data_IF_299927932317
#
_entry.id   IF_299927932317
#
_cell.length_a   1.000
_cell.length_b   1.000
_cell.length_c   1.000
_cell.angle_alpha   90.00
_cell.angle_beta   90.00
_cell.angle_gamma   90.00
#
_symmetry.space_group_name_H-M   'P 1'
#
loop_
_entity.id
_entity.type
_entity.pdbx_description
1 polymer ?
#
# COMPACT_ATOMS: atom_id res chain seq x y z
N UNK A 1 -104.95 73.48 64.72
CA UNK A 1 -105.38 72.69 63.50
C UNK A 1 -105.24 72.54 62.34
N UNK A 2 -105.66 71.34 61.72
CA UNK A 2 -106.23 70.06 61.48
C UNK A 2 -105.07 69.16 61.30
N UNK A 3 -105.81 67.80 61.34
CA UNK A 3 -105.39 66.66 60.65
C UNK A 3 -105.47 66.47 59.02
N UNK A 4 -104.35 65.31 58.88
CA UNK A 4 -104.97 63.58 58.92
C UNK A 4 -104.43 63.17 57.21
N UNK A 5 -105.22 62.43 56.88
CA UNK A 5 -104.74 60.67 57.30
C UNK A 5 -103.93 59.85 56.49
N UNK A 6 -103.44 58.65 56.99
CA UNK A 6 -103.46 57.55 56.29
C UNK A 6 -104.53 57.74 55.17
N UNK A 7 -104.13 56.46 53.85
CA UNK A 7 -104.03 55.20 53.42
C UNK A 7 -103.70 54.38 52.79
N UNK A 8 -103.18 53.49 52.70
CA UNK A 8 -103.41 52.29 52.55
C UNK A 8 -104.09 51.62 50.94
N UNK A 9 -103.17 51.17 50.43
CA UNK A 9 -102.83 49.60 50.25
C UNK A 9 -104.19 49.26 49.09
N UNK A 10 -103.72 48.26 48.25
CA UNK A 10 -103.96 47.48 47.55
C UNK A 10 -102.88 46.81 46.46
N UNK A 11 -102.38 46.33 46.92
CA UNK A 11 -102.40 44.70 47.01
C UNK A 11 -103.08 44.13 45.84
N UNK A 12 -103.11 43.70 44.61
CA UNK A 12 -103.00 42.65 44.28
C UNK A 12 -103.12 42.27 42.61
N UNK A 13 -101.91 42.27 42.01
CA UNK A 13 -102.02 41.21 40.45
C UNK A 13 -100.89 40.44 40.86
N UNK A 14 -101.06 39.07 41.07
CA UNK A 14 -99.98 37.95 41.32
C UNK A 14 -99.50 37.63 40.12
N UNK A 15 -98.85 38.21 39.49
CA UNK A 15 -97.57 37.49 37.90
C UNK A 15 -97.00 36.65 38.40
N UNK A 16 -97.54 35.02 37.85
CA UNK A 16 -97.02 33.73 37.83
C UNK A 16 -95.66 34.11 37.28
N UNK A 17 -94.17 33.60 37.60
CA UNK A 17 -93.03 33.52 36.80
C UNK A 17 -93.10 32.35 35.42
N UNK A 18 -93.11 33.51 34.61
CA UNK A 18 -93.28 32.35 32.77
C UNK A 18 -91.89 31.66 33.14
N UNK A 19 -92.46 30.42 32.46
CA UNK A 19 -91.62 29.21 32.85
C UNK A 19 -90.09 29.19 31.27
N UNK A 20 -90.31 30.32 31.02
CA UNK A 20 -89.06 30.31 30.42
C UNK A 20 -87.96 31.17 30.57
N UNK A 21 -87.58 31.67 31.62
CA UNK A 21 -86.32 32.07 32.14
C UNK A 21 -85.17 31.10 32.55
N UNK A 22 -84.24 31.74 31.86
CA UNK A 22 -83.04 30.96 32.53
C UNK A 22 -82.93 31.27 34.41
N UNK A 23 -82.53 30.43 35.26
CA UNK A 23 -82.31 30.62 36.07
C UNK A 23 -81.09 31.60 36.69
N UNK A 24 -81.16 32.69 36.84
CA UNK A 24 -80.86 33.78 36.97
C UNK A 24 -79.59 33.62 38.43
N UNK A 25 -79.11 32.91 37.93
CA UNK A 25 -78.11 32.47 39.29
C UNK A 25 -76.79 33.98 39.47
N UNK A 26 -77.34 34.37 40.46
CA UNK A 26 -76.34 35.71 40.62
C UNK A 26 -75.01 34.72 41.34
N UNK A 27 -73.78 34.84 40.27
CA UNK A 27 -72.50 34.09 40.83
C UNK A 27 -72.45 35.84 41.73
N UNK A 28 -71.62 35.09 42.54
CA UNK A 28 -70.56 35.89 43.83
C UNK A 28 -69.82 36.80 42.75
N UNK A 29 -69.55 37.69 43.03
CA UNK A 29 -68.82 38.76 42.38
C UNK A 29 -67.43 38.28 43.04
N UNK A 30 -66.58 37.62 42.44
CA UNK A 30 -65.36 37.92 42.65
C UNK A 30 -64.86 39.24 42.95
N UNK A 31 -64.21 39.84 44.16
CA UNK A 31 -63.77 41.09 44.06
C UNK A 31 -62.46 41.20 43.03
N UNK A 32 -62.82 42.19 41.21
CA UNK A 32 -61.89 42.03 40.47
C UNK A 32 -60.32 42.65 41.26
N UNK A 33 -59.75 41.63 40.51
CA UNK A 33 -57.82 41.95 41.04
C UNK A 33 -57.36 43.33 40.73
N UNK A 34 -56.69 43.90 41.84
CA UNK A 34 -56.38 45.56 41.46
C UNK A 34 -55.54 45.29 39.48
N UNK A 35 -55.67 46.32 38.83
CA UNK A 35 -55.36 46.66 38.24
C UNK A 35 -53.97 46.42 38.17
N UNK A 36 -53.03 45.69 37.65
CA UNK A 36 -52.00 45.14 37.51
C UNK A 36 -51.48 46.90 37.46
N UNK A 37 -50.55 46.90 38.19
CA UNK A 37 -49.55 48.06 38.51
C UNK A 37 -48.86 48.77 36.76
N UNK A 38 -48.82 49.52 36.31
CA UNK A 38 -48.32 49.65 34.92
C UNK A 38 -46.90 48.54 35.36
N UNK A 39 -46.86 48.25 34.16
CA UNK A 39 -45.84 47.40 33.72
C UNK A 39 -44.54 47.37 33.68
N UNK A 40 -43.70 47.40 34.66
CA UNK A 40 -42.79 47.79 34.25
C UNK A 40 -41.77 47.30 33.16
N UNK A 41 -41.98 48.33 32.02
CA UNK A 41 -41.48 47.59 30.68
C UNK A 41 -40.02 47.28 30.76
N UNK A 42 -40.22 45.52 30.77
CA UNK A 42 -38.97 44.96 30.42
C UNK A 42 -37.86 45.67 29.31
N UNK A 43 -37.07 46.50 29.40
CA UNK A 43 -36.07 47.15 28.52
C UNK A 43 -35.97 45.92 27.48
N UNK A 44 -36.32 45.95 26.05
CA UNK A 44 -36.65 45.25 25.57
C UNK A 44 -35.09 44.81 24.66
N UNK A 45 -34.46 44.02 24.86
CA UNK A 45 -32.87 44.41 24.82
C UNK A 45 -32.78 43.56 23.48
N UNK A 46 -32.23 45.37 23.46
CA UNK A 46 -32.10 45.52 21.68
C UNK A 46 -30.92 45.20 20.85
N UNK A 47 -30.00 45.11 20.21
CA UNK A 47 -28.70 45.03 19.34
C UNK A 47 -28.47 46.43 19.52
N UNK A 48 -27.07 46.61 19.76
CA UNK A 48 -26.44 48.09 20.26
C UNK A 48 -26.80 48.40 18.93
N UNK A 49 -27.10 50.01 18.85
CA UNK A 49 -27.37 50.91 17.71
C UNK A 49 -26.29 50.97 16.76
N UNK A 50 -24.76 50.74 16.91
CA UNK A 50 -23.95 50.71 16.36
C UNK A 50 -23.63 48.95 15.67
N UNK A 51 -24.59 48.16 16.07
CA UNK A 51 -24.91 46.65 15.75
C UNK A 51 -23.67 45.68 16.06
N UNK A 52 -23.03 44.33 15.81
CA UNK A 52 -22.40 43.75 16.04
C UNK A 52 -20.96 43.85 15.31
N UNK A 53 -19.91 43.36 16.11
CA UNK A 53 -18.64 43.16 15.05
C UNK A 53 -18.52 42.26 13.79
N UNK A 54 -18.66 42.22 12.94
CA UNK A 54 -18.98 40.87 11.60
C UNK A 54 -18.02 39.82 12.07
N UNK A 55 -18.77 38.72 12.43
CA UNK A 55 -18.58 37.30 12.38
C UNK A 55 -18.08 37.30 11.30
N UNK A 56 -16.54 36.63 11.12
CA UNK A 56 -15.84 35.97 10.54
C UNK A 56 -16.48 34.56 9.89
N UNK A 57 -17.29 34.26 8.76
CA UNK A 57 -17.72 33.07 8.62
C UNK A 57 -17.25 32.38 7.55
N UNK A 58 -15.94 33.22 6.91
CA UNK A 58 -14.94 32.46 5.66
C UNK A 58 -13.85 31.57 6.29
N UNK A 59 -13.29 30.30 5.77
CA UNK A 59 -12.34 29.57 6.48
C UNK A 59 -11.28 29.71 6.10
N UNK A 60 -10.47 31.22 6.89
CA UNK A 60 -8.82 31.95 6.45
C UNK A 60 -8.31 30.84 6.66
N UNK A 61 -7.90 29.81 5.40
CA UNK A 61 -6.63 28.74 5.84
C UNK A 61 -5.63 29.08 4.59
N UNK A 62 -4.48 29.85 5.35
CA UNK A 62 -3.54 30.25 3.96
C UNK A 62 -2.80 28.82 3.09
N UNK A 63 -2.47 29.04 2.21
CA UNK A 63 -1.85 27.64 1.47
C UNK A 63 -0.26 28.71 1.85
N UNK A 64 0.33 27.57 2.74
CA UNK A 64 1.62 27.84 3.42
C UNK A 64 2.47 26.77 2.65
N UNK A 65 3.62 27.13 1.68
CA UNK A 65 4.18 25.98 1.38
C UNK A 65 4.87 26.71 0.07
N UNK A 66 6.20 25.30 -0.09
CA UNK A 66 6.82 25.85 -1.37
C UNK A 66 5.28 25.21 -3.01
N UNK A 67 5.21 25.80 -3.98
CA UNK A 67 4.55 25.39 -4.88
C UNK A 67 5.17 24.09 -5.62
N UNK A 68 3.96 23.21 -5.89
CA UNK A 68 4.59 21.65 -6.45
C UNK A 68 5.61 21.36 -7.85
N UNK A 69 6.03 22.24 -8.26
CA UNK A 69 6.95 22.20 -9.49
C UNK A 69 8.55 22.58 -8.50
N UNK A 70 8.57 23.01 -7.18
CA UNK A 70 9.86 23.65 -6.59
C UNK A 70 9.97 21.69 -5.91
N UNK A 71 9.07 20.88 -5.64
CA UNK A 71 9.21 19.70 -5.37
C UNK A 71 9.94 19.08 -6.87
N UNK A 72 9.26 18.73 -7.64
CA UNK A 72 9.91 18.26 -8.88
C UNK A 72 10.86 18.59 -9.52
N UNK A 73 11.59 19.90 -9.06
CA UNK A 73 12.51 20.17 -9.63
C UNK A 73 13.61 20.02 -8.46
N UNK A 74 13.44 19.87 -7.45
CA UNK A 74 14.37 19.42 -6.24
C UNK A 74 14.68 18.19 -6.64
N UNK A 75 13.69 17.14 -6.59
CA UNK A 75 13.71 15.71 -6.98
C UNK A 75 14.57 15.26 -8.21
N UNK A 76 14.54 15.98 -8.90
CA UNK A 76 15.27 15.39 -10.51
C UNK A 76 16.55 16.22 -10.57
N UNK A 77 16.82 17.25 -9.64
CA UNK A 77 18.09 17.80 -9.14
C UNK A 77 18.71 16.47 -8.31
N UNK A 78 18.36 16.16 -7.27
CA UNK A 78 18.95 14.93 -6.88
C UNK A 78 19.14 14.05 -7.63
N UNK A 79 18.19 13.15 -8.17
CA UNK A 79 18.18 12.16 -8.87
C UNK A 79 19.41 12.19 -10.17
N UNK A 80 19.89 13.64 -10.75
CA UNK A 80 20.46 14.25 -11.90
C UNK A 80 22.06 13.41 -11.15
N UNK A 81 22.01 14.21 -9.83
CA UNK A 81 23.31 14.10 -9.12
C UNK A 81 23.75 12.63 -8.78
N UNK A 82 22.96 11.97 -8.18
CA UNK A 82 23.20 10.60 -7.93
C UNK A 82 23.67 9.50 -9.69
N UNK A 83 22.63 9.92 -10.68
CA UNK A 83 23.20 9.31 -11.95
C UNK A 83 24.45 9.98 -12.35
N UNK A 84 25.02 11.07 -11.91
CA UNK A 84 26.69 11.49 -12.58
C UNK A 84 27.72 11.24 -11.66
N UNK A 85 27.32 10.68 -10.14
CA UNK A 85 28.29 9.83 -9.29
C UNK A 85 27.97 8.37 -9.53
N UNK A 86 26.95 7.90 -9.55
CA UNK A 86 27.04 6.20 -10.62
C UNK A 86 27.78 6.11 -11.63
N UNK A 87 27.93 6.94 -12.62
CA UNK A 87 28.59 6.48 -13.59
C UNK A 87 30.14 7.03 -13.55
N UNK A 88 30.72 7.51 -12.55
CA UNK A 88 31.99 7.59 -12.05
C UNK A 88 32.36 6.28 -11.69
N UNK A 89 31.87 5.66 -10.50
CA UNK A 89 31.54 4.72 -9.98
C UNK A 89 31.57 3.30 -10.75
N UNK A 90 30.74 3.34 -11.90
CA UNK A 90 30.44 2.07 -13.26
C UNK A 90 31.54 2.03 -13.84
N UNK A 91 31.89 3.35 -14.16
CA UNK A 91 33.80 3.27 -14.69
C UNK A 91 34.82 2.27 -14.02
N UNK A 92 34.95 2.96 -13.08
CA UNK A 92 35.64 2.32 -12.06
C UNK A 92 35.72 0.37 -11.69
N UNK A 93 34.21 0.03 -11.85
CA UNK A 93 34.04 -0.80 -11.50
C UNK A 93 34.52 -1.85 -12.86
N UNK A 94 34.29 -1.17 -14.18
CA UNK A 94 34.66 -2.05 -15.43
C UNK A 94 36.26 -2.15 -15.78
N UNK A 95 37.12 -1.57 -15.30
CA UNK A 95 38.16 -1.28 -15.04
C UNK A 95 38.84 -2.62 -14.05
N UNK A 96 38.27 -2.55 -12.65
CA UNK A 96 38.32 -3.62 -11.98
C UNK A 96 37.92 -4.84 -12.68
N UNK A 97 36.72 -5.08 -13.54
CA UNK A 97 36.44 -6.23 -14.11
C UNK A 97 37.03 -6.64 -14.78
N UNK A 98 37.71 -5.57 -15.72
CA UNK A 98 38.79 -5.91 -17.06
C UNK A 98 40.05 -6.44 -16.34
N UNK A 99 40.05 -5.86 -15.57
CA UNK A 99 41.76 -6.46 -14.79
C UNK A 99 41.32 -8.07 -13.86
N UNK A 100 40.15 -8.23 -13.71
CA UNK A 100 40.01 -10.10 -12.86
C UNK A 100 39.61 -10.50 -14.73
N UNK A 101 38.89 -10.30 -15.71
CA UNK A 101 38.66 -10.99 -17.17
C UNK A 101 40.22 -11.30 -17.20
N UNK A 102 41.51 -10.44 -17.72
CA UNK A 102 42.33 -10.04 -17.93
C UNK A 102 43.43 -11.61 -16.73
N UNK A 103 43.54 -11.16 -15.96
CA UNK A 103 43.85 -11.96 -15.14
C UNK A 103 43.61 -13.30 -15.23
N UNK A 104 42.32 -13.79 -15.15
CA UNK A 104 41.59 -15.39 -15.73
C UNK A 104 41.99 -15.84 -17.21
N UNK A 105 42.10 -14.87 -18.22
CA UNK A 105 42.96 -15.44 -19.34
C UNK A 105 43.85 -15.72 -19.20
N UNK A 106 44.88 -15.55 -18.87
CA UNK A 106 46.28 -15.61 -18.37
C UNK A 106 46.45 -17.01 -17.79
N UNK A 107 45.10 -17.17 -16.63
CA UNK A 107 45.05 -18.63 -15.85
C UNK A 107 45.02 -19.70 -17.06
N UNK A 108 43.34 -19.39 -17.96
CA UNK A 108 42.62 -20.68 -18.31
C UNK A 108 43.30 -21.17 -19.26
N UNK A 109 44.62 -21.13 -20.24
CA UNK A 109 45.31 -22.17 -20.92
C UNK A 109 46.19 -23.08 -20.35
N UNK A 110 46.67 -22.45 -18.80
CA UNK A 110 46.97 -23.72 -17.78
C UNK A 110 46.12 -24.71 -17.50
N UNK A 111 44.69 -23.89 -16.67
CA UNK A 111 43.46 -25.01 -16.25
C UNK A 111 43.41 -25.65 -17.37
N UNK A 112 42.76 -25.72 -18.50
CA UNK A 112 42.54 -26.24 -19.61
C UNK A 112 43.70 -27.20 -19.98
N UNK A 113 45.68 -27.23 -20.05
CA UNK A 113 45.65 -27.86 -20.20
C UNK A 113 46.25 -29.25 -19.26
N UNK A 114 45.39 -28.67 -17.90
CA UNK A 114 45.29 -29.41 -16.84
C UNK A 114 44.32 -31.03 -17.24
N UNK A 115 42.59 -29.83 -17.17
CA UNK A 115 41.12 -30.64 -17.70
C UNK A 115 41.77 -31.59 -18.91
N UNK A 116 42.48 -31.14 -19.76
CA UNK A 116 42.61 -32.02 -21.06
C UNK A 116 43.13 -33.15 -20.70
N UNK A 117 44.43 -33.10 -19.73
CA UNK A 117 44.79 -34.35 -19.79
C UNK A 117 44.30 -35.40 -18.27
N UNK A 118 43.50 -34.53 -17.73
CA UNK A 118 42.64 -35.68 -17.04
C UNK A 118 41.63 -36.07 -17.77
N UNK A 119 40.84 -35.68 -18.36
CA UNK A 119 39.74 -36.12 -19.71
C UNK A 119 40.45 -37.26 -20.49
N UNK A 120 41.39 -37.29 -21.25
CA UNK A 120 42.29 -38.16 -21.57
C UNK A 120 42.51 -39.51 -20.71
N UNK A 121 42.98 -39.22 -19.62
CA UNK A 121 43.35 -40.36 -18.27
C UNK A 121 41.66 -41.03 -18.64
N UNK A 122 40.73 -40.60 -18.20
CA UNK A 122 39.33 -41.22 -18.11
C UNK A 122 38.93 -41.81 -19.32
N UNK A 123 38.83 -41.18 -20.30
CA UNK A 123 38.54 -41.82 -21.81
C UNK A 123 39.21 -43.02 -22.05
N UNK A 124 40.86 -43.15 -21.68
CA UNK A 124 41.43 -44.64 -21.61
C UNK A 124 40.91 -45.06 -20.77
N UNK A 125 40.81 -45.24 -19.76
CA UNK A 125 40.42 -45.67 -18.31
C UNK A 125 38.87 -46.35 -18.65
N UNK A 126 38.29 -45.62 -19.13
CA UNK A 126 36.90 -46.48 -19.47
C UNK A 126 36.79 -46.95 -20.89
N UNK A 127 37.57 -46.87 -21.69
CA UNK A 127 37.67 -47.48 -23.11
C UNK A 127 38.03 -49.22 -22.33
N UNK A 128 39.32 -49.24 -21.55
CA UNK A 128 39.70 -50.51 -21.15
C UNK A 128 38.79 -51.07 -20.15
N UNK A 129 37.95 -50.39 -19.69
CA UNK A 129 36.50 -51.43 -18.89
C UNK A 129 36.02 -51.92 -20.15
N UNK A 130 35.13 -50.99 -20.96
CA UNK A 130 34.31 -51.51 -21.76
C UNK A 130 34.76 -52.74 -22.58
N UNK A 131 36.26 -52.60 -23.01
CA UNK A 131 36.85 -53.73 -23.66
C UNK A 131 37.12 -55.35 -22.67
N UNK A 132 37.26 -54.95 -21.13
CA UNK A 132 37.10 -56.15 -20.41
C UNK A 132 35.69 -56.57 -20.37
N UNK A 133 34.61 -55.58 -20.11
CA UNK A 133 33.12 -56.12 -20.15
C UNK A 133 32.33 -56.45 -21.37
N UNK A 134 32.91 -56.39 -22.20
CA UNK A 134 32.07 -56.47 -23.71
C UNK A 134 33.01 -57.12 -24.42
N UNK A 135 34.36 -57.37 -24.33
CA UNK A 135 35.40 -58.24 -24.93
C UNK A 135 36.01 -57.16 -26.19
N UNK A 136 35.39 -56.50 -26.66
CA UNK A 136 35.32 -55.28 -27.61
C UNK A 136 35.13 -54.31 -27.33
N UNK A 137 35.81 -53.29 -28.21
CA UNK A 137 35.41 -51.33 -28.14
C UNK A 137 33.86 -51.36 -28.71
N UNK A 138 33.02 -51.29 -27.98
CA UNK A 138 31.77 -51.01 -28.91
C UNK A 138 31.49 -49.37 -29.42
N UNK A 139 31.82 -49.77 -30.61
CA UNK A 139 31.62 -48.38 -31.52
C UNK A 139 30.09 -48.43 -32.29
N UNK A 140 29.45 -47.45 -31.98
CA UNK A 140 28.19 -47.06 -32.63
C UNK A 140 28.04 -47.97 -34.19
N UNK A 141 28.99 -46.58 -34.86
CA UNK A 141 29.25 -46.86 -36.41
C UNK A 141 30.86 -47.30 -36.71
N UNK A 142 30.83 -48.11 -37.58
CA UNK A 142 31.50 -49.26 -38.62
C UNK A 142 32.97 -48.32 -39.10
N UNK A 143 33.40 -47.54 -38.94
CA UNK A 143 34.65 -46.47 -39.15
C UNK A 143 35.01 -45.23 -37.83
N UNK A 144 36.23 -45.00 -37.88
CA UNK A 144 36.90 -44.33 -36.77
C UNK A 144 36.81 -43.10 -36.85
N UNK A 145 36.23 -42.48 -38.50
CA UNK A 145 36.19 -41.21 -38.49
C UNK A 145 34.90 -40.71 -37.99
N UNK A 146 34.42 -40.56 -37.13
CA UNK A 146 32.93 -39.72 -36.61
C UNK A 146 33.43 -38.79 -36.99
N UNK A 147 32.17 -38.33 -38.36
CA UNK A 147 31.74 -36.78 -38.34
C UNK A 147 30.09 -36.74 -38.39
N UNK A 148 30.47 -35.78 -37.06
CA UNK A 148 28.65 -35.20 -36.45
C UNK A 148 28.61 -34.05 -37.97
N UNK A 149 27.53 -33.56 -38.98
CA UNK A 149 27.53 -33.09 -39.83
C UNK A 149 28.30 -31.76 -39.72
N UNK A 150 28.95 -31.08 -38.68
CA UNK A 150 29.91 -29.99 -38.08
C UNK A 150 31.09 -31.05 -37.52
N UNK A 151 32.33 -30.60 -38.39
CA UNK A 151 33.43 -31.34 -37.49
C UNK A 151 33.95 -30.29 -36.63
N UNK A 152 33.17 -30.75 -35.12
CA UNK A 152 33.38 -30.21 -34.09
C UNK A 152 33.40 -31.69 -33.14
N UNK A 153 34.61 -31.49 -32.09
CA UNK A 153 35.09 -32.51 -31.37
C UNK A 153 34.21 -32.27 -30.48
N UNK A 154 32.85 -33.29 -30.33
CA UNK A 154 32.18 -32.86 -28.80
C UNK A 154 32.94 -33.38 -27.69
N UNK A 155 33.29 -33.35 -26.91
CA UNK A 155 33.19 -33.25 -25.36
C UNK A 155 32.33 -34.36 -24.74
N UNK A 156 32.46 -35.48 -24.32
CA UNK A 156 31.77 -36.61 -23.74
C UNK A 156 30.64 -35.98 -23.09
N UNK A 157 29.82 -35.95 -22.76
CA UNK A 157 28.70 -35.40 -22.02
C UNK A 157 29.19 -35.90 -20.72
N UNK A 158 28.56 -35.12 -19.65
CA UNK A 158 29.17 -35.76 -17.86
C UNK A 158 28.36 -36.90 -17.31
N UNK A 159 27.05 -37.46 -18.35
CA UNK A 159 26.67 -38.44 -18.36
C UNK A 159 27.69 -39.48 -18.69
N UNK A 160 28.59 -39.79 -19.44
CA UNK A 160 29.01 -40.91 -19.27
C UNK A 160 31.06 -41.11 -18.53
N UNK A 161 31.32 -39.99 -18.37
CA UNK A 161 32.64 -39.81 -17.58
C UNK A 161 32.27 -40.35 -16.02
N UNK A 162 30.84 -39.39 -15.59
CA UNK A 162 31.23 -39.74 -13.97
C UNK A 162 30.80 -41.36 -13.36
N UNK A 163 30.04 -41.97 -14.55
CA UNK A 163 29.36 -43.24 -14.10
C UNK A 163 29.80 -44.32 -13.68
N UNK A 164 31.24 -44.15 -13.66
CA UNK A 164 32.00 -45.40 -13.13
C UNK A 164 33.44 -45.23 -12.52
N UNK A 165 33.74 -44.09 -12.33
CA UNK A 165 34.40 -43.26 -11.60
C UNK A 165 33.54 -43.46 -9.98
N UNK A 166 33.57 -44.48 -9.23
CA UNK A 166 33.22 -44.94 -7.91
C UNK A 166 34.25 -44.79 -7.33
N UNK A 167 34.74 -44.25 -7.03
CA UNK A 167 35.53 -43.66 -5.35
C UNK A 167 35.95 -45.44 -4.70
N UNK A 168 36.39 -45.61 -4.66
CA UNK A 168 37.06 -47.10 -4.03
C UNK A 168 37.15 -46.66 -2.15
N UNK A 169 36.07 -47.04 -1.45
CA UNK A 169 36.33 -46.12 -0.27
C UNK A 169 35.95 -44.66 0.26
N UNK A 170 34.47 -44.61 0.62
CA UNK A 170 34.29 -43.48 2.35
C UNK A 170 34.96 -42.40 2.05
N UNK A 171 35.09 -41.14 1.72
CA UNK A 171 35.11 -39.87 1.63
C UNK A 171 34.37 -38.92 0.84
N UNK A 172 32.83 -39.53 0.43
CA UNK A 172 32.13 -38.37 -0.08
C UNK A 172 30.68 -38.29 0.64
N UNK A 173 31.03 -36.80 2.19
CA UNK A 173 29.97 -36.37 2.46
C UNK A 173 28.80 -35.87 1.64
N UNK A 174 27.74 -36.99 1.31
CA UNK A 174 26.46 -36.75 0.50
C UNK A 174 25.72 -35.74 1.00
N UNK A 175 26.52 -33.65 0.66
CA UNK A 175 25.63 -32.68 0.49
C UNK A 175 26.18 -31.90 -0.18
N UNK A 176 26.42 -31.45 -1.50
CA UNK A 176 26.63 -30.28 -2.52
C UNK A 176 25.80 -30.26 -3.70
N UNK A 177 24.55 -30.53 -3.38
CA UNK A 177 23.58 -30.48 -4.46
C UNK A 177 23.90 -28.87 -4.57
N UNK A 178 24.28 -28.05 -5.90
CA UNK A 178 24.36 -26.75 -6.09
C UNK A 178 22.79 -26.97 -6.87
N UNK A 179 22.10 -26.14 -5.79
CA UNK A 179 20.92 -25.34 -6.69
C UNK A 179 21.00 -24.60 -7.13
N UNK A 180 20.63 -24.33 -8.74
CA UNK A 180 20.54 -23.39 -9.36
C UNK A 180 20.22 -21.94 -9.04
N UNK A 181 20.78 -21.40 -8.60
CA UNK A 181 20.97 -20.28 -8.03
C UNK A 181 19.69 -19.22 -9.02
N UNK A 182 18.51 -19.39 -8.50
CA UNK A 182 17.73 -18.49 -8.97
C UNK A 182 17.78 -16.99 -9.09
N UNK A 183 18.29 -16.10 -9.97
CA UNK A 183 18.62 -14.89 -10.08
C UNK A 183 17.17 -14.62 -9.68
N UNK A 184 17.05 -13.64 -8.25
CA UNK A 184 16.42 -12.88 -7.61
C UNK A 184 16.11 -11.69 -8.46
N UNK A 185 14.68 -11.96 -9.14
CA UNK A 185 14.28 -10.58 -9.64
C UNK A 185 14.01 -9.83 -9.41
N UNK A 186 14.80 -8.83 -8.40
CA UNK A 186 14.52 -7.42 -7.39
C UNK A 186 14.11 -6.59 -8.13
N UNK A 187 13.47 -6.55 -10.10
CA UNK A 187 12.93 -5.41 -10.54
C UNK A 187 11.79 -5.59 -10.91
N UNK A 188 10.86 -6.44 -10.18
CA UNK A 188 9.15 -6.47 -10.74
C UNK A 188 8.43 -5.75 -9.53
N UNK A 189 9.10 -5.77 -8.54
CA UNK A 189 8.04 -4.95 -7.33
C UNK A 189 8.01 -3.72 -7.15
N UNK A 190 8.89 -2.81 -7.59
CA UNK A 190 8.92 -1.35 -7.42
C UNK A 190 8.02 -0.61 -8.72
N UNK A 191 7.61 -1.46 -9.82
CA UNK A 191 6.73 -0.58 -10.94
C UNK A 191 5.42 -0.99 -10.40
N UNK A 192 5.11 -1.58 -9.83
CA UNK A 192 3.50 -2.24 -9.63
C UNK A 192 2.63 -0.98 -8.36
N UNK A 193 3.76 0.02 -7.93
CA UNK A 193 2.91 0.67 -7.06
C UNK A 193 3.15 2.82 -7.15
N UNK A 194 3.41 2.72 -8.54
CA UNK A 194 3.05 3.72 -9.44
C UNK A 194 2.65 3.67 -10.50
N UNK A 195 1.33 3.23 -10.89
CA UNK A 195 0.20 2.81 -11.60
C UNK A 195 -1.27 3.56 -10.87
#
# INVERSE_FOLDING_TARGET
>A
MPRSPHYCASLVSRDRPDPTSPIVTATPRYPSKPSPAPSATMPQDMPPVGGYAQVQYKRNIPARGFKPAYYMIGMHVIMAYGFYKYFYGAREQRELAREKMWSRHHLTPLLQAEEDRDQVRRHYADKAREKELLGTDIKVYNSDRYVFSTPVLVTRSHLGIDTYCSCPSQLCPPYFRLYPLQPHSINTLTMSLWF
#
